data_IF_207695503707
#
_entry.id   IF_207695503707
#
_cell.length_a   1.000
_cell.length_b   1.000
_cell.length_c   1.000
_cell.angle_alpha   90.00
_cell.angle_beta   90.00
_cell.angle_gamma   90.00
#
_symmetry.space_group_name_H-M   'P 1'
#
loop_
_entity.id
_entity.type
_entity.pdbx_description
1 polymer ?
#
# COMPACT_ATOMS: atom_id res chain seq x y z
N UNK A 1 29.53 23.20 26.73
CA UNK A 1 30.39 21.83 26.62
C UNK A 1 30.32 20.20 27.11
N UNK A 2 29.33 20.64 28.28
CA UNK A 2 28.73 19.47 28.90
C UNK A 2 27.44 18.74 28.02
N UNK A 3 26.55 19.65 27.54
CA UNK A 3 25.80 19.23 26.77
C UNK A 3 25.92 18.20 25.73
N UNK A 4 27.36 18.69 24.73
CA UNK A 4 27.74 17.94 23.78
C UNK A 4 28.60 16.85 24.31
N UNK A 5 29.08 16.69 25.46
CA UNK A 5 29.76 15.40 25.53
C UNK A 5 28.70 14.49 25.94
N UNK A 6 27.88 14.92 26.70
CA UNK A 6 26.58 14.40 26.77
C UNK A 6 25.88 13.54 25.31
N UNK A 7 25.66 14.48 24.68
CA UNK A 7 24.89 14.22 23.26
C UNK A 7 25.42 12.84 22.46
N UNK A 8 26.90 13.01 22.97
CA UNK A 8 27.72 11.72 22.17
C UNK A 8 28.24 10.53 22.91
N UNK A 9 28.04 10.85 24.38
CA UNK A 9 28.00 9.56 24.94
C UNK A 9 26.18 8.81 25.07
N UNK A 10 25.18 9.59 25.06
CA UNK A 10 24.29 9.10 24.32
C UNK A 10 24.07 8.08 22.78
N UNK A 11 24.99 7.88 21.69
CA UNK A 11 24.97 7.48 20.88
C UNK A 11 25.19 6.04 21.08
N UNK A 12 24.19 5.26 20.75
CA UNK A 12 23.84 3.77 20.80
C UNK A 12 24.25 3.09 19.25
N UNK A 13 24.89 2.04 19.52
CA UNK A 13 25.20 1.49 17.93
C UNK A 13 23.83 1.66 17.42
N UNK A 14 21.97 0.97 17.89
CA UNK A 14 21.11 0.85 17.38
C UNK A 14 20.85 2.27 16.66
N UNK A 15 20.90 3.25 17.17
CA UNK A 15 20.68 4.72 16.61
C UNK A 15 21.84 4.92 15.52
N UNK A 16 23.36 4.22 14.99
CA UNK A 16 24.14 4.36 14.49
C UNK A 16 23.23 3.56 13.31
N UNK A 17 22.43 1.94 13.29
CA UNK A 17 22.00 1.39 12.41
C UNK A 17 21.00 1.97 11.42
N UNK A 18 20.18 2.59 12.56
CA UNK A 18 18.84 3.30 12.30
C UNK A 18 19.34 4.57 11.27
N UNK A 19 20.61 4.99 12.22
CA UNK A 19 21.54 6.38 10.55
C UNK A 19 21.45 5.51 9.41
N UNK A 20 21.80 4.52 9.33
CA UNK A 20 22.13 3.58 8.18
C UNK A 20 20.77 3.06 7.24
N UNK A 21 19.69 2.58 8.00
CA UNK A 21 18.42 2.31 7.36
C UNK A 21 18.04 3.53 6.74
N UNK A 22 18.13 5.05 7.73
CA UNK A 22 17.69 5.94 7.23
C UNK A 22 18.42 6.88 5.70
N UNK A 23 19.63 6.29 5.88
CA UNK A 23 20.76 7.19 4.41
C UNK A 23 20.42 5.75 3.46
N UNK A 24 20.18 4.58 3.39
CA UNK A 24 19.80 3.50 2.39
C UNK A 24 18.41 3.91 1.94
N UNK A 25 17.49 4.31 2.37
CA UNK A 25 15.92 4.72 2.24
C UNK A 25 16.04 5.85 1.05
N UNK A 26 16.93 7.52 1.88
CA UNK A 26 17.40 7.92 0.66
C UNK A 26 18.13 7.93 -0.09
N UNK A 27 18.84 6.71 -0.29
CA UNK A 27 19.96 6.25 -1.77
C UNK A 27 18.46 5.85 -2.75
N UNK A 28 17.82 5.25 -1.98
CA UNK A 28 16.62 4.60 -3.02
C UNK A 28 15.81 5.31 -3.57
N UNK A 29 15.53 6.34 -2.50
CA UNK A 29 14.92 7.45 -3.15
C UNK A 29 15.40 8.26 -4.24
N UNK A 30 16.70 8.86 -4.34
CA UNK A 30 17.63 9.92 -4.89
C UNK A 30 18.43 8.99 -5.78
N UNK A 31 18.45 8.03 -5.70
CA UNK A 31 19.76 7.32 -6.89
C UNK A 31 18.48 6.46 -7.56
N UNK A 32 17.99 5.52 -7.03
CA UNK A 32 16.87 4.37 -7.71
C UNK A 32 15.68 5.11 -8.02
N UNK A 33 15.36 6.62 -7.72
CA UNK A 33 13.95 7.12 -7.99
C UNK A 33 12.67 6.17 -7.44
N UNK A 34 12.79 5.25 -6.88
CA UNK A 34 11.84 4.83 -5.70
C UNK A 34 11.30 5.09 -5.44
N UNK A 35 10.17 5.91 -5.13
CA UNK A 35 8.97 6.59 -4.46
C UNK A 35 9.60 8.04 -3.70
N UNK A 36 10.57 8.44 -4.23
CA UNK A 36 11.24 9.75 -3.46
C UNK A 36 10.14 10.55 -2.51
N UNK A 37 8.56 10.57 -3.12
CA UNK A 37 7.90 11.29 -2.09
C UNK A 37 7.72 10.94 -0.19
N UNK A 38 7.92 9.48 -0.37
CA UNK A 38 7.64 8.80 0.59
C UNK A 38 9.04 8.10 1.27
N UNK A 39 10.32 7.61 0.67
CA UNK A 39 11.16 6.93 1.06
C UNK A 39 12.26 8.09 1.91
N UNK A 40 11.77 9.24 1.00
CA UNK A 40 12.86 10.31 1.50
C UNK A 40 12.12 11.15 2.53
N UNK A 41 11.40 11.41 2.68
CA UNK A 41 10.61 11.60 4.04
C UNK A 41 10.89 10.85 5.79
N UNK A 42 10.54 9.74 5.02
CA UNK A 42 10.44 8.45 5.69
C UNK A 42 12.72 8.35 6.18
N UNK A 43 13.31 7.99 5.62
CA UNK A 43 14.09 8.26 5.27
C UNK A 43 15.09 9.27 6.95
N UNK A 44 15.03 10.79 6.05
CA UNK A 44 15.38 11.88 7.42
C UNK A 44 14.61 11.56 8.40
N UNK A 45 13.23 11.53 8.55
CA UNK A 45 12.58 11.15 9.53
C UNK A 45 13.27 10.26 10.49
N UNK A 46 13.79 8.98 9.92
CA UNK A 46 14.44 8.03 10.47
C UNK A 46 15.60 8.33 11.49
N UNK A 47 16.67 9.17 10.58
CA UNK A 47 17.72 10.08 11.25
C UNK A 47 17.06 10.86 12.57
N UNK A 48 16.11 11.70 12.15
CA UNK A 48 15.54 12.87 13.33
C UNK A 48 15.46 11.96 14.37
N UNK A 49 14.61 11.30 14.30
CA UNK A 49 13.72 10.17 15.17
C UNK A 49 14.95 9.88 16.21
N UNK A 50 16.13 9.54 15.82
CA UNK A 50 17.58 8.30 16.03
C UNK A 50 18.08 9.72 16.50
N UNK A 51 18.14 10.45 17.10
CA UNK A 51 19.21 11.84 17.29
C UNK A 51 19.42 11.96 18.89
N UNK A 52 20.61 11.85 19.31
CA UNK A 52 20.62 11.71 20.57
C UNK A 52 20.44 13.58 21.39
N UNK A 53 19.40 13.57 21.59
CA UNK A 53 18.45 14.68 22.25
C UNK A 53 19.13 14.29 23.71
N UNK A 54 19.39 15.53 24.69
CA UNK A 54 19.70 14.89 26.10
C UNK A 54 18.46 15.60 26.60
N UNK A 55 17.63 15.85 26.22
CA UNK A 55 16.11 16.29 26.63
C UNK A 55 14.99 15.45 26.54
N UNK A 56 14.78 14.53 27.03
CA UNK A 56 13.61 13.70 26.17
C UNK A 56 12.11 14.57 26.47
N UNK A 57 11.22 14.27 25.49
CA UNK A 57 9.77 15.15 25.59
C UNK A 57 10.04 16.49 24.90
N UNK A 58 11.53 17.00 24.28
CA UNK A 58 11.38 18.30 23.86
C UNK A 58 12.02 18.12 22.23
N UNK A 59 11.94 19.18 21.50
CA UNK A 59 12.52 19.23 20.11
C UNK A 59 11.87 18.81 18.95
N UNK A 60 12.27 17.75 17.96
CA UNK A 60 12.14 17.49 17.22
C UNK A 60 11.24 15.99 17.29
N UNK A 61 11.23 15.04 18.67
CA UNK A 61 10.34 14.06 18.82
C UNK A 61 9.11 14.70 19.13
N UNK A 62 8.97 15.72 19.82
CA UNK A 62 7.26 16.02 20.48
C UNK A 62 6.98 16.72 19.10
N UNK A 63 7.26 17.06 18.27
CA UNK A 63 6.52 17.84 16.87
C UNK A 63 5.86 16.50 16.04
N UNK A 64 7.55 15.28 15.78
CA UNK A 64 6.52 14.06 15.26
C UNK A 64 5.62 13.03 16.08
N UNK A 65 5.53 12.84 17.32
CA UNK A 65 4.60 12.27 17.98
C UNK A 65 3.54 13.33 18.37
N UNK A 66 3.34 14.82 17.87
CA UNK A 66 2.20 15.22 18.05
C UNK A 66 1.94 14.86 16.52
N UNK A 67 2.70 15.58 15.10
CA UNK A 67 1.95 14.79 13.91
C UNK A 67 1.53 13.20 14.04
N UNK A 68 1.80 12.40 14.59
CA UNK A 68 1.70 11.15 14.88
C UNK A 68 0.32 10.82 15.48
N UNK A 69 -0.32 11.48 16.35
CA UNK A 69 -1.37 11.80 17.01
C UNK A 69 -2.54 12.49 16.62
N UNK A 70 -2.34 13.76 15.97
CA UNK A 70 -3.41 14.20 14.98
C UNK A 70 -3.69 13.96 14.03
N UNK A 71 -2.62 12.75 12.84
CA UNK A 71 -2.46 12.83 11.77
C UNK A 71 -3.27 11.12 11.58
N UNK A 72 -2.48 10.55 12.33
CA UNK A 72 -2.90 8.52 12.37
C UNK A 72 -4.13 8.51 13.85
N UNK A 73 -3.49 8.47 14.68
CA UNK A 73 -4.04 8.14 16.18
C UNK A 73 -5.55 8.84 16.32
N UNK A 74 -5.70 10.15 15.89
CA UNK A 74 -6.83 10.41 16.08
C UNK A 74 -7.62 10.32 15.49
N UNK A 75 -7.90 10.20 14.40
CA UNK A 75 -8.92 10.48 13.05
C UNK A 75 -8.54 9.52 12.15
N UNK A 76 -7.50 9.04 11.85
CA UNK A 76 -6.68 8.60 10.42
C UNK A 76 -6.91 10.01 9.38
N UNK A 77 -6.31 10.88 9.39
CA UNK A 77 -6.99 11.82 8.90
C UNK A 77 -5.99 12.08 7.62
N UNK A 78 -4.75 11.48 7.95
CA UNK A 78 -3.77 11.36 6.49
C UNK A 78 -3.88 10.43 5.55
N UNK A 79 -4.14 9.12 6.02
CA UNK A 79 -4.51 8.08 5.41
C UNK A 79 -6.03 8.22 4.56
N UNK A 80 -7.00 8.99 5.51
CA UNK A 80 -8.37 9.19 4.46
C UNK A 80 -7.90 10.54 2.84
N UNK A 81 -6.93 11.76 3.73
CA UNK A 81 -7.02 12.51 2.78
C UNK A 81 -6.46 12.28 1.75
N UNK A 82 -5.27 11.27 1.69
CA UNK A 82 -4.39 10.67 0.99
C UNK A 82 -5.03 9.89 -0.36
N UNK A 83 -6.04 8.78 0.19
CA UNK A 83 -7.13 8.08 -0.48
C UNK A 83 -8.08 9.22 -1.49
N UNK A 84 -8.63 10.45 -1.31
CA UNK A 84 -8.89 11.13 -1.76
C UNK A 84 -8.15 11.66 -3.59
N UNK A 85 -7.14 12.14 -2.81
CA UNK A 85 -5.94 12.41 -4.00
C UNK A 85 -5.36 11.06 -5.30
N UNK A 86 -5.40 9.94 -4.21
CA UNK A 86 -5.21 8.56 -5.41
C UNK A 86 -6.72 8.07 -5.66
N UNK A 87 -7.83 8.52 -5.36
CA UNK A 87 -9.25 8.56 -6.12
C UNK A 87 -9.29 9.60 -7.54
N UNK A 88 -8.43 10.19 -6.95
CA UNK A 88 -8.48 11.21 -8.44
C UNK A 88 -7.50 11.09 -9.12
N UNK A 89 -6.66 10.78 -9.09
CA UNK A 89 -5.38 9.75 -9.98
C UNK A 89 -6.43 8.79 -10.67
N UNK A 90 -7.15 7.82 -9.85
CA UNK A 90 -7.73 6.65 -10.56
C UNK A 90 -8.71 6.59 -11.62
N UNK A 91 -7.98 6.13 -12.52
CA UNK A 91 -9.31 6.01 -13.70
C UNK A 91 -9.59 4.25 -13.80
N UNK A 92 -10.83 4.57 -13.81
CA UNK A 92 -12.30 3.52 -13.76
C UNK A 92 -12.47 2.87 -15.04
N UNK A 93 -12.23 3.40 -16.22
CA UNK A 93 -12.58 3.03 -17.47
C UNK A 93 -12.48 1.66 -17.40
N UNK A 94 -11.30 1.65 -17.62
CA UNK A 94 -10.69 -0.19 -17.93
C UNK A 94 -11.23 -0.83 -17.03
N UNK A 95 -11.56 -0.70 -16.11
CA UNK A 95 -12.09 -2.16 -15.00
C UNK A 95 -13.62 -1.72 -15.06
N UNK A 96 -14.37 -0.21 -15.91
CA UNK A 96 -15.41 -0.62 -16.55
C UNK A 96 -16.23 -1.41 -17.36
N UNK A 97 -14.73 -0.99 -18.17
CA UNK A 97 -15.22 -2.18 -19.84
C UNK A 97 -14.45 -3.06 -19.73
N UNK A 98 -13.72 -3.83 -18.64
CA UNK A 98 -13.98 -5.00 -18.77
C UNK A 98 -14.02 -5.89 -16.96
N UNK A 99 -15.09 -5.98 -16.63
CA UNK A 99 -15.32 -6.23 -15.18
C UNK A 99 -14.66 -7.67 -14.81
N UNK A 100 -14.59 -8.20 -15.52
CA UNK A 100 -13.64 -9.23 -15.08
C UNK A 100 -12.38 -8.96 -14.04
N UNK A 101 -11.85 -8.05 -14.33
CA UNK A 101 -10.38 -8.01 -13.77
C UNK A 101 -10.50 -7.40 -12.32
N UNK A 102 -11.94 -7.72 -11.95
CA UNK A 102 -12.27 -7.64 -10.36
C UNK A 102 -11.55 -9.04 -10.18
N UNK A 103 -11.61 -9.92 -10.77
CA UNK A 103 -11.65 -11.52 -10.05
C UNK A 103 -9.59 -11.26 -10.19
N UNK A 104 -9.27 -10.37 -10.50
CA UNK A 104 -7.30 -10.71 -10.65
C UNK A 104 -7.16 -9.57 -9.06
N UNK A 105 -7.85 -8.71 -8.55
CA UNK A 105 -7.50 -8.07 -7.54
C UNK A 105 -7.95 -8.83 -6.08
N UNK A 106 -8.98 -9.31 -6.00
CA UNK A 106 -10.02 -10.17 -5.08
C UNK A 106 -8.48 -11.38 -5.06
N UNK A 107 -8.01 -11.56 -6.27
CA UNK A 107 -7.08 -12.98 -6.39
C UNK A 107 -5.64 -12.49 -5.76
N UNK A 108 -5.71 -11.62 -6.31
CA UNK A 108 -3.95 -11.06 -4.84
C UNK A 108 -4.30 -10.45 -3.56
N UNK A 109 -5.31 -10.28 -2.50
CA UNK A 109 -5.69 -10.46 -1.81
C UNK A 109 -5.48 -12.07 -1.11
N UNK A 110 -4.75 -12.77 -1.77
CA UNK A 110 -4.57 -14.21 -1.09
C UNK A 110 -3.54 -14.11 0.16
N UNK A 111 -2.69 -13.58 -0.51
CA UNK A 111 -1.22 -13.34 1.00
C UNK A 111 -1.96 -12.72 1.92
N UNK A 112 -2.77 -11.92 1.97
CA UNK A 112 -3.32 -11.28 3.46
C UNK A 112 -4.00 -12.42 4.42
N UNK A 113 -4.85 -13.61 3.65
CA UNK A 113 -5.37 -14.90 4.47
C UNK A 113 -4.53 -15.85 4.76
N UNK A 114 -3.36 -15.78 4.05
CA UNK A 114 -2.56 -16.87 4.53
C UNK A 114 -1.29 -16.19 5.41
N UNK A 115 -0.90 -15.08 5.19
CA UNK A 115 -0.65 -14.18 6.15
C UNK A 115 -1.17 -14.16 7.54
N UNK A 116 -2.16 -13.54 7.53
CA UNK A 116 -3.41 -14.13 8.75
C UNK A 116 -3.46 -15.26 9.64
N UNK A 117 -3.18 -16.24 8.42
CA UNK A 117 -3.08 -17.89 9.63
C UNK A 117 -1.77 -18.39 9.99
N UNK A 118 -1.24 -17.70 8.88
CA UNK A 118 0.58 -18.28 9.29
C UNK A 118 0.92 -17.11 10.69
N UNK A 119 0.45 -16.33 10.86
CA UNK A 119 0.87 -15.00 11.98
C UNK A 119 -0.12 -15.29 13.11
N UNK A 120 -1.15 -15.90 12.89
CA UNK A 120 -1.92 -16.80 14.25
C UNK A 120 -1.41 -17.77 14.53
N UNK A 121 -0.50 -19.29 13.74
CA UNK A 121 -0.07 -19.91 13.84
C UNK A 121 1.14 -19.85 14.89
N UNK A 122 1.77 -18.69 14.61
CA UNK A 122 3.06 -17.95 15.01
C UNK A 122 2.90 -17.54 16.49
N UNK A 123 1.71 -17.47 16.93
CA UNK A 123 0.96 -17.11 18.15
C UNK A 123 0.61 -16.05 18.74
N UNK A 124 0.21 -14.81 17.73
CA UNK A 124 -0.06 -13.65 17.35
C UNK A 124 -1.22 -13.72 17.97
N UNK A 125 -2.08 -12.75 18.98
CA UNK A 125 -3.11 -12.23 19.07
C UNK A 125 -3.92 -12.03 17.72
N UNK A 126 -5.27 -12.27 17.49
CA UNK A 126 -6.14 -12.53 16.43
C UNK A 126 -6.25 -10.72 15.91
N UNK A 127 -6.12 -9.82 16.58
CA UNK A 127 -6.31 -8.46 15.95
C UNK A 127 -4.93 -8.26 15.61
N UNK A 128 -3.89 -8.41 16.55
CA UNK A 128 -2.22 -8.25 15.62
C UNK A 128 -1.93 -9.28 14.92
N UNK A 129 -2.48 -10.37 14.32
CA UNK A 129 -2.47 -11.09 12.96
C UNK A 129 -2.84 -10.47 11.97
N UNK A 130 -4.39 -10.03 12.26
CA UNK A 130 -5.27 -9.49 11.39
C UNK A 130 -4.53 -8.47 10.67
N UNK A 131 -3.92 -7.55 11.50
CA UNK A 131 -3.04 -6.05 11.64
C UNK A 131 -2.20 -6.40 10.86
N UNK A 132 -1.07 -7.23 10.85
CA UNK A 132 0.13 -7.80 10.38
C UNK A 132 -0.34 -8.07 8.88
N UNK A 133 -1.47 -9.26 8.59
CA UNK A 133 -1.82 -9.45 7.45
C UNK A 133 -2.44 -9.03 6.66
N UNK A 134 -2.84 -7.76 6.50
CA UNK A 134 -2.76 -6.56 5.88
C UNK A 134 -1.94 -6.13 4.65
N UNK A 135 -0.38 -5.71 5.54
CA UNK A 135 0.75 -5.52 5.19
C UNK A 135 0.97 -5.96 3.53
N UNK A 136 0.44 -7.22 2.83
CA UNK A 136 0.45 -7.46 2.28
C UNK A 136 0.14 -7.09 0.91
N UNK A 137 -1.14 -6.00 1.04
CA UNK A 137 -1.95 -5.51 0.12
C UNK A 137 -1.17 -4.48 -0.46
N UNK A 138 0.26 -3.95 0.22
CA UNK A 138 1.38 -2.90 -0.56
C UNK A 138 0.12 -1.97 -0.28
N UNK A 139 -0.81 -1.40 0.67
CA UNK A 139 -1.66 -0.29 0.71
C UNK A 139 -1.68 0.16 2.45
N UNK A 140 -0.44 1.11 2.42
CA UNK A 140 -0.28 1.90 3.21
C UNK A 140 -1.60 2.56 4.46
N UNK A 141 -2.24 3.45 3.50
CA UNK A 141 -3.90 3.52 4.39
C UNK A 141 -4.59 2.52 4.94
N UNK A 142 -5.12 1.40 3.98
CA UNK A 142 -4.99 0.87 4.95
C UNK A 142 -5.23 -0.32 5.74
N UNK A 143 -3.52 -0.25 5.81
CA UNK A 143 -2.90 -1.05 6.95
C UNK A 143 -3.28 0.05 8.14
N UNK A 144 -3.04 0.95 8.23
CA UNK A 144 -3.01 1.78 9.77
C UNK A 144 -4.31 1.60 10.11
N UNK A 145 -5.25 1.91 9.13
CA UNK A 145 -7.03 2.31 9.43
C UNK A 145 -7.22 0.72 10.30
N UNK A 146 -6.98 -0.53 9.63
CA UNK A 146 -6.93 -1.58 10.16
C UNK A 146 -6.73 -2.02 11.59
N UNK A 147 -5.22 -1.02 11.43
CA UNK A 147 -3.85 -1.76 12.79
C UNK A 147 -4.79 -0.81 13.99
N UNK A 148 -5.09 0.45 13.56
CA UNK A 148 -5.69 1.24 14.53
C UNK A 148 -6.98 0.72 15.20
N UNK A 149 -7.99 0.24 14.39
CA UNK A 149 -9.09 0.20 14.71
C UNK A 149 -9.29 -1.22 15.69
N UNK A 150 -7.72 -2.38 15.25
CA UNK A 150 -8.16 -3.11 15.84
C UNK A 150 -7.43 -2.95 17.26
N UNK A 151 -6.96 -2.15 17.51
CA UNK A 151 -6.03 -1.57 18.48
C UNK A 151 -4.82 -2.12 18.74
N UNK A 152 -3.97 -2.66 17.53
CA UNK A 152 -2.71 -3.57 17.16
C UNK A 152 -1.28 -2.78 18.16
N UNK A 153 -0.67 -3.64 18.91
CA UNK A 153 0.14 -3.41 19.60
C UNK A 153 1.76 -3.29 18.81
N UNK A 154 1.51 -3.63 17.18
CA UNK A 154 2.86 -3.41 16.72
C UNK A 154 2.04 -2.32 15.18
N UNK A 155 1.19 -1.54 15.40
CA UNK A 155 0.95 -0.31 14.40
C UNK A 155 2.17 0.28 13.90
N UNK A 156 2.81 0.69 14.87
CA UNK A 156 4.41 1.52 14.42
C UNK A 156 4.87 0.44 13.26
N UNK A 157 5.71 -0.79 13.64
CA UNK A 157 5.83 -1.62 12.83
C UNK A 157 5.24 -1.86 11.64
N UNK A 158 3.60 -2.10 11.69
CA UNK A 158 2.88 -2.48 10.25
C UNK A 158 2.84 -1.61 9.41
N UNK A 159 3.09 -0.23 10.09
CA UNK A 159 3.28 1.10 9.53
C UNK A 159 3.87 1.77 8.25
N UNK A 160 5.18 1.05 9.20
CA UNK A 160 6.84 1.04 8.36
C UNK A 160 6.45 -0.42 7.03
N UNK A 161 6.63 -1.01 7.69
CA UNK A 161 6.02 -2.30 6.85
C UNK A 161 5.39 -1.83 6.08
N UNK A 162 4.09 -1.79 5.75
CA UNK A 162 3.20 -1.47 4.71
C UNK A 162 3.67 -0.47 3.91
N UNK A 163 4.36 0.76 4.41
CA UNK A 163 4.57 1.85 3.11
C UNK A 163 6.14 1.60 2.58
N UNK A 164 6.92 1.25 3.35
CA UNK A 164 8.39 0.13 2.83
C UNK A 164 8.19 -1.04 1.71
N UNK A 165 7.27 -1.58 1.97
CA UNK A 165 7.01 -2.63 1.01
C UNK A 165 6.01 -2.01 -0.88
N UNK A 166 4.99 -0.91 -0.32
CA UNK A 166 4.64 -0.33 -0.95
C UNK A 166 5.36 0.49 -1.96
N UNK A 167 6.31 1.59 -1.09
CA UNK A 167 7.52 2.04 -1.85
C UNK A 167 8.72 0.85 -2.75
N UNK A 168 8.95 -0.02 -2.42
CA UNK A 168 10.09 -1.01 -2.78
C UNK A 168 9.10 -2.21 -4.07
N UNK A 169 8.02 -1.85 -4.05
CA UNK A 169 7.20 -2.91 -5.44
C UNK A 169 7.98 -3.14 -6.44
N UNK A 170 8.84 -1.87 -6.91
CA UNK A 170 9.50 -2.35 -7.98
C UNK A 170 10.70 -3.07 -7.87
N UNK A 171 11.61 -2.97 -6.77
CA UNK A 171 12.69 -4.07 -6.65
C UNK A 171 11.87 -5.40 -6.35
N UNK A 172 10.58 -5.50 -5.63
CA UNK A 172 10.82 -6.98 -4.93
C UNK A 172 9.63 -7.54 -5.71
N UNK A 173 8.94 -7.12 -6.91
CA UNK A 173 7.60 -7.47 -7.35
C UNK A 173 8.55 -8.48 -8.84
N UNK A 174 9.17 -7.83 -9.47
CA UNK A 174 10.05 -8.30 -10.84
C UNK A 174 10.14 -9.80 -10.65
N UNK A 175 11.32 -10.09 -9.87
CA UNK A 175 11.98 -11.18 -9.14
C UNK A 175 10.93 -12.24 -9.41
N UNK A 176 9.48 -11.82 -8.22
CA UNK A 176 8.70 -13.23 -8.10
C UNK A 176 7.93 -13.41 -9.01
N UNK A 177 7.51 -12.33 -10.15
CA UNK A 177 7.03 -12.44 -11.87
C UNK A 177 7.66 -13.24 -12.29
N UNK A 178 8.93 -12.73 -12.27
CA UNK A 178 9.78 -14.24 -12.88
C UNK A 178 9.80 -15.38 -12.69
N UNK A 179 9.88 -15.84 -11.32
CA UNK A 179 9.96 -16.93 -10.51
C UNK A 179 8.71 -17.77 -11.03
N UNK A 180 7.48 -17.07 -11.33
CA UNK A 180 6.11 -17.41 -11.08
C UNK A 180 5.77 -17.63 -12.67
N UNK A 181 5.75 -16.72 -13.91
CA UNK A 181 5.90 -16.91 -15.46
C UNK A 181 7.32 -17.81 -15.96
N UNK A 182 7.12 -18.68 -17.34
CA UNK A 182 7.94 -18.85 -17.62
C UNK A 182 7.99 -17.95 -19.27
N UNK A 183 9.01 -17.53 -19.79
CA UNK A 183 9.58 -16.49 -20.74
C UNK A 183 8.36 -16.54 -22.22
N UNK A 184 7.79 -17.62 -22.46
CA UNK A 184 6.76 -17.93 -23.01
C UNK A 184 5.32 -17.33 -22.60
N UNK A 185 5.05 -17.05 -21.29
CA UNK A 185 3.89 -16.38 -20.91
C UNK A 185 4.03 -15.16 -20.41
N UNK A 186 5.59 -14.65 -20.36
CA UNK A 186 5.54 -13.02 -20.74
C UNK A 186 5.60 -12.36 -21.78
N UNK A 187 5.67 -12.78 -22.77
CA UNK A 187 5.59 -12.40 -24.35
C UNK A 187 4.66 -13.00 -25.06
N UNK A 188 3.15 -13.32 -24.11
CA UNK A 188 1.97 -13.84 -24.55
C UNK A 188 1.62 -11.97 -24.80
N UNK A 189 1.64 -11.11 -25.92
CA UNK A 189 0.67 -9.95 -26.63
C UNK A 189 -0.59 -10.00 -25.68
N UNK A 190 -1.54 -8.70 -25.72
CA UNK A 190 -2.62 -8.47 -25.17
C UNK A 190 -2.96 -7.54 -26.13
N UNK A 191 -4.40 -7.67 -26.75
CA UNK A 191 -5.20 -6.16 -27.25
C UNK A 191 -5.76 -5.38 -26.18
N UNK A 192 -5.60 -4.49 -25.96
CA UNK A 192 -6.49 -3.85 -25.42
C UNK A 192 -7.69 -2.95 -26.16
N UNK A 193 -9.01 -3.44 -25.99
CA UNK A 193 -10.11 -3.34 -26.88
C UNK A 193 -10.99 -2.43 -25.92
N UNK A 194 -10.56 -1.68 -25.47
CA UNK A 194 -11.51 -0.77 -24.90
C UNK A 194 -12.64 -0.21 -25.33
N UNK A 195 -13.45 -0.12 -24.52
CA UNK A 195 -15.15 0.62 -25.07
C UNK A 195 -15.20 1.65 -24.47
N UNK A 196 -15.31 3.34 -24.91
CA UNK A 196 -15.68 4.47 -24.47
C UNK A 196 -16.96 4.23 -23.30
N UNK A 197 -16.86 4.55 -21.91
CA UNK A 197 -18.04 4.21 -21.10
C UNK A 197 -18.18 5.49 -21.18
N UNK A 198 -19.89 5.80 -20.85
CA UNK A 198 -20.51 6.75 -21.01
C UNK A 198 -20.46 7.48 -19.63
N UNK A 199 -20.10 9.18 -19.75
CA UNK A 199 -20.07 10.22 -19.08
C UNK A 199 -20.59 9.66 -17.12
N UNK A 200 -21.94 9.23 -17.56
CA UNK A 200 -22.85 8.91 -16.73
C UNK A 200 -22.70 7.60 -15.62
N UNK A 201 -22.12 6.74 -16.30
CA UNK A 201 -21.93 5.51 -15.62
C UNK A 201 -20.24 5.70 -14.83
N UNK A 202 -19.66 6.47 -15.63
CA UNK A 202 -17.82 7.18 -14.81
C UNK A 202 -18.37 7.76 -13.46
N UNK A 203 -19.48 8.72 -13.47
CA UNK A 203 -19.83 9.56 -12.53
C UNK A 203 -20.83 8.72 -11.18
N UNK A 204 -21.92 7.95 -11.73
CA UNK A 204 -22.61 7.08 -10.96
C UNK A 204 -21.80 5.71 -10.17
N UNK A 205 -20.39 5.55 -10.88
CA UNK A 205 -19.82 4.16 -10.18
C UNK A 205 -18.95 4.60 -8.96
N UNK A 206 -18.43 5.62 -8.44
CA UNK A 206 -17.81 6.26 -7.49
C UNK A 206 -19.16 6.03 -6.23
N UNK A 207 -20.38 6.34 -6.56
CA UNK A 207 -22.00 6.52 -6.15
C UNK A 207 -22.07 4.89 -5.44
N UNK A 208 -22.21 4.55 -6.38
CA UNK A 208 -22.77 2.83 -6.65
C UNK A 208 -21.91 2.54 -5.37
N UNK A 209 -20.40 2.27 -6.06
CA UNK A 209 -20.01 1.41 -4.87
C UNK A 209 -19.33 1.95 -3.92
N UNK A 210 -19.75 3.32 -3.55
CA UNK A 210 -19.61 3.66 -1.92
C UNK A 210 -20.93 3.25 -1.22
N UNK A 211 -22.09 3.18 -2.04
CA UNK A 211 -23.42 2.86 -1.31
C UNK A 211 -23.29 0.93 -1.01
N UNK A 212 -23.08 0.47 -2.08
CA UNK A 212 -22.70 -1.38 -2.26
C UNK A 212 -22.06 -1.60 -0.60
N UNK A 213 -20.85 -0.76 -0.84
CA UNK A 213 -19.66 -1.51 0.23
C UNK A 213 -19.96 -0.72 1.54
N UNK A 214 -20.32 0.42 2.11
CA UNK A 214 -21.38 0.66 3.30
C UNK A 214 -22.51 -0.45 3.83
N UNK A 215 -22.71 -0.84 2.64
CA UNK A 215 -24.00 -2.21 3.05
C UNK A 215 -23.47 -3.24 3.53
N UNK A 216 -22.08 -3.66 2.28
CA UNK A 216 -21.86 -5.32 2.52
C UNK A 216 -20.55 -5.01 3.18
N UNK A 217 -19.44 -4.02 3.66
CA UNK A 217 -18.67 -3.55 4.67
C UNK A 217 -18.32 -2.49 5.23
N UNK A 218 -19.40 -2.11 6.30
CA UNK A 218 -19.65 -0.79 6.47
C UNK A 218 -18.40 -0.65 7.36
N UNK A 219 -17.38 -0.95 8.11
CA UNK A 219 -16.12 -0.56 8.74
C UNK A 219 -15.23 -0.10 7.33
N UNK A 220 -15.59 -0.76 6.13
CA UNK A 220 -14.70 -0.31 5.65
C UNK A 220 -14.87 1.23 4.62
N UNK A 221 -16.24 1.84 4.96
CA UNK A 221 -17.15 2.89 4.30
C UNK A 221 -16.14 4.08 4.28
N UNK A 222 -15.48 4.86 5.45
CA UNK A 222 -14.51 5.32 5.47
C UNK A 222 -13.64 5.33 4.47
N UNK A 223 -12.55 4.60 4.20
CA UNK A 223 -11.87 4.54 3.29
C UNK A 223 -12.37 4.71 1.65
N UNK A 224 -13.18 3.72 1.39
CA UNK A 224 -13.61 3.41 0.03
C UNK A 224 -14.66 4.84 -0.23
N UNK A 225 -14.96 5.48 0.78
CA UNK A 225 -15.75 6.35 0.67
C UNK A 225 -14.99 7.90 -0.04
N UNK A 226 -13.59 7.90 0.90
CA UNK A 226 -12.56 9.19 0.58
C UNK A 226 -12.25 8.87 -0.91
N UNK A 227 -11.82 7.48 -1.14
CA UNK A 227 -11.13 7.00 -2.36
C UNK A 227 -12.24 7.04 -3.43
N UNK A 228 -13.55 6.86 -3.44
CA UNK A 228 -14.63 7.09 -4.33
C UNK A 228 -14.94 8.59 -4.52
N UNK A 229 -14.58 9.46 -3.57
CA UNK A 229 -15.01 10.27 -3.20
C UNK A 229 -14.11 11.25 -4.25
N UNK A 230 -12.85 11.22 -4.34
CA UNK A 230 -11.59 11.75 -5.09
C UNK A 230 -12.07 11.33 -6.47
N UNK A 231 -12.61 9.87 -6.84
CA UNK A 231 -12.86 9.15 -8.01
C UNK A 231 -13.79 10.35 -8.97
N UNK A 232 -14.56 10.83 -7.54
CA UNK A 232 -15.88 11.56 -8.44
C UNK A 232 -15.55 12.60 -8.71
N UNK A 233 -14.96 13.68 -7.81
CA UNK A 233 -14.06 14.94 -8.09
C UNK A 233 -14.08 14.74 -9.48
N UNK A 234 -12.92 14.03 -10.12
CA UNK A 234 -12.20 13.62 -11.22
C UNK A 234 -13.42 13.56 -12.15
N UNK A 235 -14.26 12.91 -12.53
CA UNK A 235 -15.58 12.26 -13.32
C UNK A 235 -16.38 13.59 -13.29
N UNK A 236 -16.70 14.05 -12.39
CA UNK A 236 -18.11 15.05 -12.29
C UNK A 236 -17.97 16.39 -13.80
N UNK A 237 -16.31 16.40 -13.77
CA UNK A 237 -15.64 17.64 -14.96
C UNK A 237 -16.02 18.87 -14.77
N UNK A 238 -16.52 19.10 -13.61
CA UNK A 238 -16.91 20.87 -12.87
C UNK A 238 -15.81 21.16 -12.06
N UNK A 239 -15.19 20.64 -11.63
CA UNK A 239 -14.12 20.32 -10.39
C UNK A 239 -12.90 20.05 -10.94
N UNK A 240 -12.66 20.35 -12.06
CA UNK A 240 -11.16 20.08 -12.81
C UNK A 240 -9.52 20.62 -11.71
N UNK A 241 -9.89 21.67 -11.67
CA UNK A 241 -9.02 22.51 -11.12
C UNK A 241 -8.58 21.85 -9.44
N UNK A 242 -10.13 21.51 -8.76
CA UNK A 242 -9.81 20.69 -7.85
C UNK A 242 -9.18 19.22 -7.59
N UNK A 243 -10.14 18.72 -8.77
CA UNK A 243 -9.08 17.46 -9.06
C UNK A 243 -7.40 17.54 -9.81
N UNK A 244 -7.12 18.13 -10.62
CA UNK A 244 -5.93 18.49 -10.22
C UNK A 244 -4.82 18.37 -8.92
N UNK A 245 -5.31 19.32 -7.98
CA UNK A 245 -4.90 19.54 -7.09
C UNK A 245 -5.00 18.53 -5.90
N UNK A 246 -6.59 18.00 -6.19
CA UNK A 246 -6.08 16.42 -5.08
C UNK A 246 -4.92 15.16 -5.67
N UNK A 247 -4.75 15.22 -6.79
CA UNK A 247 -4.36 14.43 -7.40
C UNK A 247 -2.45 14.82 -7.35
N UNK A 248 -1.99 16.15 -7.55
CA UNK A 248 -0.65 16.50 -7.05
C UNK A 248 -0.20 17.20 -6.02
N UNK A 249 -1.18 18.13 -5.47
CA UNK A 249 -0.37 18.80 -4.32
C UNK A 249 -1.34 18.17 -3.51
N UNK A 250 -2.02 17.49 -2.97
CA UNK A 250 -2.95 17.28 -1.72
C UNK A 250 -2.50 15.44 -1.76
N UNK A 251 -1.97 15.05 -2.65
CA UNK A 251 -1.70 13.42 -2.44
C UNK A 251 0.01 13.84 -1.84
N UNK A 252 0.48 14.31 -2.54
CA UNK A 252 1.97 14.62 -2.49
C UNK A 252 2.45 15.86 -1.01
N UNK A 253 1.59 16.41 -0.58
CA UNK A 253 1.71 17.25 0.68
C UNK A 253 1.19 15.81 1.68
N UNK A 254 0.18 15.21 1.68
CA UNK A 254 0.07 14.26 2.78
C UNK A 254 1.13 13.00 2.57
N UNK A 255 1.52 12.30 1.33
CA UNK A 255 2.33 11.44 1.71
C UNK A 255 4.01 11.74 2.30
N UNK A 256 4.38 13.46 2.06
CA UNK A 256 5.61 13.61 2.74
C UNK A 256 5.17 13.91 4.26
N UNK A 257 4.54 14.07 5.27
CA UNK A 257 3.77 14.41 6.08
C UNK A 257 3.29 12.87 6.91
N UNK A 258 3.01 11.94 5.88
CA UNK A 258 3.27 10.36 6.60
C UNK A 258 4.32 9.96 6.52
N UNK A 259 4.99 10.47 5.60
CA UNK A 259 6.20 9.66 5.72
C UNK A 259 6.94 9.96 6.68
N UNK A 260 7.26 11.20 7.17
CA UNK A 260 7.75 11.94 8.19
C UNK A 260 7.03 11.23 9.61
N UNK A 261 5.76 11.49 9.49
CA UNK A 261 5.56 11.03 11.38
C UNK A 261 5.18 9.70 10.92
N UNK A 262 5.27 8.70 10.20
CA UNK A 262 5.37 7.01 9.99
C UNK A 262 7.37 6.95 10.62
N UNK A 263 8.19 7.77 10.35
CA UNK A 263 9.48 7.13 10.79
C UNK A 263 9.46 7.99 12.54
N UNK A 264 8.47 8.46 13.11
CA UNK A 264 8.01 8.47 14.30
C UNK A 264 8.57 7.14 14.90
N UNK A 265 7.41 6.07 14.50
CA UNK A 265 7.91 4.86 15.12
C UNK A 265 8.52 3.84 14.44
N UNK A 266 10.39 4.47 14.05
CA UNK A 266 11.63 3.93 13.82
C UNK A 266 12.32 4.05 14.53
N UNK A 267 11.89 4.19 15.99
CA UNK A 267 13.13 4.58 16.82
C UNK A 267 14.12 3.50 17.09
N UNK A 268 14.95 3.57 17.94
CA UNK A 268 15.82 2.52 17.42
C UNK A 268 15.86 1.42 18.22
N UNK A 269 15.21 1.92 20.04
CA UNK A 269 14.84 0.65 20.90
C UNK A 269 14.00 -0.18 20.57
N UNK A 270 12.67 0.31 20.12
CA UNK A 270 11.64 -0.18 18.88
C UNK A 270 11.72 -1.29 18.10
N UNK A 271 12.49 -0.70 17.18
CA UNK A 271 12.06 -1.14 15.58
C UNK A 271 13.37 -2.45 15.52
N UNK A 272 14.00 -2.23 16.14
CA UNK A 272 15.54 -3.23 16.23
C UNK A 272 15.20 -4.51 17.09
N UNK A 273 13.66 -4.46 17.76
CA UNK A 273 13.13 -5.87 18.42
C UNK A 273 12.96 -7.24 17.38
N UNK A 274 13.07 -8.02 18.13
CA UNK A 274 12.47 -9.33 17.44
C UNK A 274 11.34 -9.47 16.67
N UNK A 275 10.50 -9.05 17.84
CA UNK A 275 9.14 -8.76 17.37
C UNK A 275 8.94 -8.20 15.49
N UNK A 276 9.62 -7.24 16.16
CA UNK A 276 9.37 -6.29 14.76
C UNK A 276 10.06 -6.31 13.15
N UNK A 277 10.82 -7.25 13.71
CA UNK A 277 11.70 -7.85 12.40
C UNK A 277 10.97 -9.07 11.88
N UNK A 278 10.70 -9.34 12.84
CA UNK A 278 8.96 -11.05 12.30
C UNK A 278 8.25 -10.49 11.52
N UNK A 279 7.68 -9.26 12.25
CA UNK A 279 6.55 -8.04 11.72
C UNK A 279 6.70 -8.09 9.65
N UNK A 280 7.69 -7.44 10.00
CA UNK A 280 8.74 -6.98 8.30
C UNK A 280 8.80 -8.06 7.96
N UNK A 281 9.03 -9.60 8.20
CA UNK A 281 9.41 -10.95 7.29
C UNK A 281 8.07 -11.34 7.14
N UNK A 282 7.36 -11.11 7.64
CA UNK A 282 5.63 -11.91 7.68
C UNK A 282 4.55 -10.48 6.40
N UNK A 283 5.24 -9.13 6.56
CA UNK A 283 4.63 -8.54 5.41
C UNK A 283 5.13 -8.73 3.90
N UNK A 284 6.32 -9.17 3.79
CA UNK A 284 7.19 -9.70 2.76
C UNK A 284 6.48 -10.87 2.31
N UNK A 285 6.14 -12.04 3.16
CA UNK A 285 5.56 -13.21 2.79
C UNK A 285 4.44 -12.52 2.29
N UNK A 286 3.60 -12.11 3.14
CA UNK A 286 2.31 -11.34 2.05
C UNK A 286 2.61 -10.83 0.95
N UNK A 287 2.91 -10.00 0.86
CA UNK A 287 3.30 -9.22 -0.27
C UNK A 287 3.90 -10.27 -1.53
N UNK A 288 4.78 -11.50 -1.16
CA UNK A 288 4.67 -12.57 -2.10
C UNK A 288 4.08 -13.01 -2.64
N UNK A 289 2.80 -13.69 -1.35
CA UNK A 289 1.74 -14.35 -1.59
C UNK A 289 0.61 -13.73 -2.19
N UNK A 290 0.62 -12.50 -2.00
CA UNK A 290 -0.41 -11.05 -3.08
C UNK A 290 0.04 -11.39 -4.28
N UNK A 291 0.73 -11.12 -4.54
CA UNK A 291 1.86 -11.30 -6.20
C UNK A 291 1.65 -12.61 -6.91
N UNK A 292 1.69 -13.66 -6.10
CA UNK A 292 1.72 -14.91 -6.38
C UNK A 292 0.11 -15.16 -6.86
N UNK A 293 -0.54 -15.46 -5.93
CA UNK A 293 -2.24 -15.16 -6.07
C UNK A 293 -2.76 -14.60 -7.06
N UNK A 294 -2.49 -13.64 -7.80
CA UNK A 294 -2.62 -12.86 -8.34
C UNK A 294 -2.60 -13.55 -10.15
N UNK A 295 -0.94 -13.95 -9.73
CA UNK A 295 -0.42 -15.01 -11.68
C UNK A 295 -1.15 -15.93 -11.61
N UNK A 296 -0.98 -16.73 -10.19
CA UNK A 296 -1.87 -18.19 -10.77
C UNK A 296 -2.80 -17.90 -11.23
N UNK A 297 -4.21 -16.84 -10.49
CA UNK A 297 -5.58 -16.56 -10.99
C UNK A 297 -5.29 -16.75 -12.62
N UNK A 298 -4.00 -16.00 -13.15
CA UNK A 298 -4.40 -15.21 -14.46
C UNK A 298 -4.07 -16.80 -15.35
N UNK A 299 -2.90 -17.57 -14.76
CA UNK A 299 -2.67 -19.45 -15.07
C UNK A 299 -3.44 -20.04 -15.30
N UNK A 300 -4.75 -20.11 -13.94
CA UNK A 300 -5.43 -21.03 -13.88
C UNK A 300 -6.78 -20.74 -15.06
N UNK A 301 -7.03 -19.02 -15.16
CA UNK A 301 -8.11 -18.56 -16.20
C UNK A 301 -7.39 -18.82 -17.78
N UNK A 302 -6.10 -18.90 -17.86
CA UNK A 302 -5.64 -19.27 -19.16
C UNK A 302 -5.77 -21.08 -19.71
N UNK A 303 -6.20 -22.12 -18.65
CA UNK A 303 -6.66 -23.37 -19.05
C UNK A 303 -7.81 -23.49 -19.78
N UNK A 304 -8.88 -22.49 -19.19
CA UNK A 304 -10.40 -22.18 -19.61
C UNK A 304 -10.15 -21.41 -20.75
N UNK A 305 -9.76 -20.55 -20.93
CA UNK A 305 -9.90 -19.46 -21.89
C UNK A 305 -9.03 -19.45 -23.60
N UNK A 306 -9.86 -19.78 -24.53
CA UNK A 306 -9.06 -19.60 -26.24
C UNK A 306 -8.36 -18.23 -26.28
N UNK A 307 -8.54 -16.96 -25.88
CA UNK A 307 -7.75 -16.11 -25.74
C UNK A 307 -7.08 -16.09 -24.43
N UNK A 308 -5.67 -15.95 -24.42
CA UNK A 308 -4.44 -16.40 -23.52
C UNK A 308 -4.47 -15.03 -22.80
N UNK A 309 -4.41 -14.96 -21.58
CA UNK A 309 -3.88 -13.25 -20.99
C UNK A 309 -2.73 -13.78 -20.46
N UNK A 310 -1.88 -12.77 -20.64
CA UNK A 310 -0.47 -12.83 -20.00
C UNK A 310 -0.37 -12.67 -18.57
N UNK A 311 -0.26 -14.00 -18.18
CA UNK A 311 0.11 -13.62 -16.51
C UNK A 311 0.76 -12.86 -15.82
N UNK A 312 1.54 -12.18 -16.11
CA UNK A 312 2.07 -10.79 -15.11
C UNK A 312 1.09 -9.37 -14.95
N UNK A 313 -0.25 -9.54 -15.71
CA UNK A 313 -0.97 -8.31 -15.16
C UNK A 313 -1.64 -9.05 -14.08
N UNK A 314 -1.80 -10.16 -13.32
CA UNK A 314 -2.18 -10.64 -12.23
C UNK A 314 -1.17 -10.28 -11.28
N UNK A 315 -0.05 -9.66 -11.19
CA UNK A 315 0.87 -9.45 -10.27
C UNK A 315 0.26 -7.87 -9.81
N UNK A 316 -0.24 -7.13 -10.95
CA UNK A 316 -0.91 -5.84 -10.65
C UNK A 316 -2.10 -5.60 -9.80
N UNK A 317 -2.64 -6.60 -9.53
CA UNK A 317 -3.63 -7.09 -8.60
C UNK A 317 -3.70 -6.28 -7.09
N UNK A 318 -2.45 -6.39 -6.80
CA UNK A 318 -1.75 -5.11 -5.25
C UNK A 318 -2.50 -3.91 -5.54
N UNK A 319 -2.69 -3.47 -4.11
CA UNK A 319 -3.21 -2.26 -4.42
C UNK A 319 -1.65 -1.34 -4.14
N UNK A 320 -0.63 -1.45 -4.56
CA UNK A 320 0.59 -0.61 -5.15
C UNK A 320 -0.10 0.54 -6.02
N UNK A 321 -0.37 1.59 -6.26
CA UNK A 321 -0.80 2.09 -7.42
C UNK A 321 0.00 3.13 -7.71
N UNK A 322 0.27 4.24 -8.90
CA UNK A 322 0.25 2.77 -10.12
C UNK A 322 1.54 1.91 -10.10
N UNK A 323 2.32 1.76 -9.13
CA UNK A 323 3.56 1.29 -9.29
C UNK A 323 3.72 -0.18 -9.57
N UNK A 324 2.59 -1.30 -9.24
CA UNK A 324 2.48 -2.49 -9.60
C UNK A 324 2.09 -2.90 -11.33
N UNK A 325 1.39 -1.17 -11.41
CA UNK A 325 1.13 -1.75 -13.12
C UNK A 325 1.75 -1.41 -13.95
N UNK A 326 2.64 -0.49 -13.80
CA UNK A 326 3.83 0.06 -14.51
C UNK A 326 5.46 -1.16 -14.68
N UNK A 327 5.34 -1.82 -13.46
CA UNK A 327 6.62 -2.67 -13.04
C UNK A 327 5.94 -3.97 -14.12
N UNK A 328 4.82 -4.17 -14.13
CA UNK A 328 4.34 -5.50 -15.36
C UNK A 328 4.44 -4.62 -16.54
N UNK A 329 4.22 -3.52 -17.04
CA UNK A 329 4.74 -3.12 -18.47
C UNK A 329 5.64 -3.17 -18.53
N UNK A 330 6.60 -2.72 -17.78
CA UNK A 330 8.33 -2.44 -17.86
C UNK A 330 8.88 -4.10 -18.14
N UNK A 331 8.67 -4.90 -17.13
CA UNK A 331 8.87 -6.19 -17.50
C UNK A 331 8.52 -6.70 -18.73
N UNK A 332 7.08 -6.35 -19.58
CA UNK A 332 6.23 -6.38 -20.94
C UNK A 332 7.24 -6.45 -21.31
N UNK A 333 7.46 -4.88 -21.81
CA UNK A 333 8.84 -4.56 -23.04
C UNK A 333 9.85 -4.96 -22.71
N UNK A 334 10.34 -5.31 -21.87
CA UNK A 334 11.86 -6.04 -21.69
C UNK A 334 11.89 -7.32 -22.33
N UNK A 335 10.72 -8.11 -21.52
CA UNK A 335 10.85 -9.50 -22.73
C UNK A 335 10.51 -9.16 -24.58
N UNK A 336 9.97 -8.39 -24.91
CA UNK A 336 9.40 -8.05 -26.12
C UNK A 336 8.61 -7.28 -25.99
N UNK A 337 9.45 -5.61 -26.74
CA UNK A 337 9.19 -4.58 -26.99
C UNK A 337 7.96 -4.16 -27.76
N UNK A 338 7.06 -4.72 -28.26
CA UNK A 338 5.36 -4.93 -28.53
C UNK A 338 4.91 -5.13 -27.70
N UNK A 339 5.31 -5.53 -26.38
CA UNK A 339 4.13 -6.28 -25.15
C UNK A 339 3.33 -5.00 -24.53
N UNK A 340 2.85 -4.58 -25.16
CA UNK A 340 1.69 -3.27 -24.16
C UNK A 340 0.94 -4.10 -22.83
N UNK A 341 1.35 -3.76 -21.84
CA UNK A 341 0.44 -4.50 -20.87
C UNK A 341 -0.27 -2.98 -20.16
N UNK A 342 0.33 -2.11 -19.89
CA UNK A 342 -0.33 -0.81 -18.94
C UNK A 342 -1.80 -0.96 -18.84
N UNK A 343 -2.47 -0.47 -19.93
CA UNK A 343 -4.27 -0.56 -19.61
C UNK A 343 -4.42 -1.69 -19.12
N UNK A 344 -4.65 -2.76 -19.26
CA UNK A 344 -4.67 -3.97 -19.11
C UNK A 344 -4.15 -4.03 -17.33
N UNK A 345 -2.66 -3.79 -16.82
CA UNK A 345 -2.30 -3.82 -15.74
C UNK A 345 -2.87 -2.86 -14.52
N UNK A 346 -3.33 -1.52 -15.47
CA UNK A 346 -4.21 -0.26 -14.61
C UNK A 346 -4.91 -0.88 -14.12
N UNK A 347 -6.29 -1.64 -14.94
CA UNK A 347 -7.52 -1.55 -14.95
C UNK A 347 -7.21 -3.11 -13.53
N UNK A 348 -6.06 -4.09 -13.59
CA UNK A 348 -6.29 -5.11 -12.36
C UNK A 348 -5.80 -4.06 -11.31
N UNK A 349 -4.65 -3.34 -11.24
CA UNK A 349 -4.08 -2.70 -10.32
C UNK A 349 -5.25 -1.78 -9.46
N UNK A 350 -6.28 -1.48 -10.46
CA UNK A 350 -7.28 -0.42 -10.09
C UNK A 350 -8.13 -1.46 -9.05
N UNK A 351 -8.47 -2.29 -9.67
CA UNK A 351 -9.67 -3.65 -9.00
C UNK A 351 -8.67 -4.13 -7.76
N UNK A 352 -7.41 -4.08 -7.36
CA UNK A 352 -6.30 -4.39 -6.33
C UNK A 352 -6.86 -3.23 -5.59
N UNK A 353 -7.45 -1.91 -5.74
CA UNK A 353 -7.39 -1.04 -4.75
C UNK A 353 -8.49 -0.78 -4.32
N UNK A 354 -9.93 -1.76 -5.05
CA UNK A 354 -10.96 -1.20 -4.22
C UNK A 354 -10.89 -3.13 -3.14
N UNK A 355 -10.33 -4.12 -4.01
CA UNK A 355 -10.30 -5.35 -3.59
C UNK A 355 -9.78 -5.20 -1.91
N UNK A 356 -8.75 -4.54 -1.50
CA UNK A 356 -7.56 -4.58 -0.21
C UNK A 356 -8.70 -3.70 0.37
N UNK A 357 -9.39 -2.55 0.41
CA UNK A 357 -10.34 -1.87 0.89
C UNK A 357 -11.49 -2.70 1.54
N UNK A 358 -11.77 -3.57 0.63
CA UNK A 358 -12.87 -4.51 0.98
C UNK A 358 -12.35 -5.65 1.78
N UNK A 359 -11.48 -5.88 1.31
CA UNK A 359 -10.65 -6.94 2.22
C UNK A 359 -10.03 -6.53 3.70
N UNK A 360 -9.62 -5.62 4.05
CA UNK A 360 -9.67 -4.61 5.01
C UNK A 360 -11.02 -4.25 6.12
N UNK A 361 -12.04 -4.29 5.58
CA UNK A 361 -13.14 -4.07 6.07
C UNK A 361 -13.62 -5.31 6.23
N UNK A 362 -14.05 -5.99 5.85
CA UNK A 362 -14.25 -7.83 5.97
C UNK A 362 -12.93 -8.22 7.39
N UNK A 363 -12.04 -8.10 7.50
CA UNK A 363 -11.28 -8.99 8.26
C UNK A 363 -11.65 -7.90 9.66
N UNK A 364 -11.79 -6.62 9.53
CA UNK A 364 -12.07 -5.72 10.61
C UNK A 364 -13.42 -6.31 10.95
N UNK A 365 -14.34 -6.39 10.68
CA UNK A 365 -15.78 -7.31 10.86
C UNK A 365 -15.52 -8.87 10.99
N UNK A 366 -14.97 -9.38 10.72
CA UNK A 366 -14.46 -10.52 11.31
C UNK A 366 -13.81 -11.10 12.78
N UNK A 367 -13.09 -10.08 12.98
CA UNK A 367 -12.08 -9.72 13.65
C UNK A 367 -13.05 -9.38 15.27
N UNK A 368 -13.53 -8.19 15.07
CA UNK A 368 -14.52 -8.09 16.03
C UNK A 368 -15.89 -8.58 16.55
N UNK A 369 -16.46 -9.36 15.36
CA UNK A 369 -17.36 -10.53 15.57
C UNK A 369 -17.01 -11.49 16.42
N UNK A 370 -15.83 -11.65 16.50
CA UNK A 370 -15.25 -12.64 17.38
C UNK A 370 -14.67 -12.61 18.69
N UNK A 371 -14.85 -10.84 18.72
CA UNK A 371 -13.82 -10.57 19.84
C UNK A 371 -15.32 -10.20 20.49
N UNK A 372 -16.20 -9.90 19.98
CA UNK A 372 -17.40 -9.09 20.37
C UNK A 372 -18.65 -10.45 20.47
N UNK A 373 -18.53 -11.51 20.59
CA UNK A 373 -19.06 -12.55 21.00
C UNK A 373 -18.65 -13.51 21.98
#
# INVERSE_FOLDING_TARGET
MEVLIQNFSNITWQMLVMWGIGGLLIYLAIVKEMEPTLLLPMGFGAILVNLPVAVEGTGVQHVLDTLFSIGINGAELFPLMLFIGIGAMIDFQPLLTNPKLMIFGAAAQFGIFFTLALASLLGYELPDAASISIIGAADGPTSIFVATELGSKYLGAIMVAAYSYMALVPLIQPPIIKLCTTKAERRIRMQYKGKPVSKTARILFPIVVTVIVGIVAPDAVALIGFLMFGNLIRECGVMNSISETAQNALANLITIFLGITIASQMKAADFLQVDTLIIIGLGLVAFIFDTFGGIMVAKVMNLFSKEKINPMIGAAGISAFPMSARVVHKLGLEEDNQNFLLMHSIGVNVSGQIASVIAGGLILALVKAYLGG
#
